data_IF_570036602385
#
_entry.id   IF_570036602385
#
_cell.length_a   1.000
_cell.length_b   1.000
_cell.length_c   1.000
_cell.angle_alpha   90.00
_cell.angle_beta   90.00
_cell.angle_gamma   90.00
#
_symmetry.space_group_name_H-M   'P 1'
#
loop_
_entity.id
_entity.type
_entity.pdbx_description
1 polymer ?
#
# COMPACT_ATOMS: atom_id res chain seq x y z
N UNK A 1 12.88 1.55 -8.73
CA UNK A 1 13.25 2.80 -8.32
C UNK A 1 14.38 2.19 -6.86
N UNK A 2 15.60 3.41 -6.67
CA UNK A 2 16.48 2.82 -5.44
C UNK A 2 15.68 3.10 -4.56
N UNK A 3 16.28 2.48 -3.50
CA UNK A 3 15.54 2.78 -1.99
C UNK A 3 15.63 4.64 -1.55
N UNK A 4 14.89 5.56 -0.77
CA UNK A 4 14.93 6.71 -0.34
C UNK A 4 15.15 6.43 1.33
N UNK A 5 15.37 7.86 1.93
CA UNK A 5 15.63 7.97 3.13
C UNK A 5 14.71 7.42 3.75
N UNK A 6 14.22 7.57 4.84
CA UNK A 6 12.70 6.96 5.67
C UNK A 6 12.39 8.49 6.25
N UNK A 7 10.87 8.39 5.45
CA UNK A 7 10.04 9.52 5.72
C UNK A 7 9.98 10.17 4.15
N UNK A 8 10.85 10.25 3.26
CA UNK A 8 10.93 10.64 2.28
C UNK A 8 9.54 9.39 1.01
N UNK A 9 9.18 10.58 0.32
CA UNK A 9 8.37 9.75 -0.42
C UNK A 9 7.97 10.43 -1.92
N UNK A 10 8.05 9.85 -2.74
CA UNK A 10 8.15 9.59 -4.36
C UNK A 10 6.68 10.70 -4.76
N UNK A 11 5.99 10.78 -4.30
CA UNK A 11 4.74 10.63 -4.82
C UNK A 11 3.63 9.84 -5.19
N UNK A 12 4.81 8.48 -5.19
CA UNK A 12 3.38 7.29 -5.99
C UNK A 12 2.80 6.75 -4.86
N UNK A 13 1.53 6.23 -5.66
CA UNK A 13 0.54 5.41 -5.08
C UNK A 13 0.61 4.29 -5.91
N UNK A 14 0.61 2.74 -4.90
CA UNK A 14 0.80 1.72 -5.42
C UNK A 14 -0.32 0.73 -4.74
N UNK A 15 -1.31 0.31 -6.01
CA UNK A 15 -2.84 -0.70 -5.01
C UNK A 15 -2.45 -1.61 -5.10
N UNK A 16 -2.50 -2.64 -4.30
CA UNK A 16 -2.44 -3.88 -4.29
C UNK A 16 -3.69 -4.50 -4.42
N UNK A 17 -4.29 -5.21 -5.30
CA UNK A 17 -5.79 -5.59 -5.60
C UNK A 17 -6.06 -6.88 -4.58
N UNK A 18 -6.68 -6.93 -3.36
CA UNK A 18 -6.32 -8.11 -2.68
C UNK A 18 -7.78 -8.85 -2.95
N UNK A 19 -8.08 -9.95 -2.46
CA UNK A 19 -9.81 -9.87 -2.15
C UNK A 19 -10.00 -9.74 -1.04
N UNK A 20 -11.14 -10.10 -0.49
CA UNK A 20 -12.02 -10.77 1.00
C UNK A 20 -11.77 -12.04 1.51
N UNK A 21 -10.84 -11.32 2.64
CA UNK A 21 -10.30 -12.58 3.53
C UNK A 21 -8.84 -13.25 3.20
N UNK A 22 -7.90 -12.57 1.96
CA UNK A 22 -7.02 -13.10 1.44
C UNK A 22 -5.80 -13.12 2.52
N UNK A 23 -5.99 -12.24 3.43
CA UNK A 23 -5.27 -12.43 4.76
C UNK A 23 -4.93 -14.26 5.69
N UNK A 24 -4.08 -14.48 5.88
CA UNK A 24 -2.53 -13.41 6.36
C UNK A 24 -1.26 -13.46 4.73
N UNK A 25 -2.09 -14.28 3.87
CA UNK A 25 -0.89 -14.40 2.62
C UNK A 25 -1.02 -13.71 1.56
N UNK A 26 -2.38 -12.75 1.85
CA UNK A 26 -2.33 -11.07 0.62
C UNK A 26 -3.07 -10.59 1.25
N UNK A 27 -2.27 -8.96 1.18
CA UNK A 27 -0.92 -8.90 0.24
C UNK A 27 0.15 -9.33 1.20
N UNK A 28 1.30 -9.74 0.75
CA UNK A 28 2.42 -9.82 0.68
C UNK A 28 3.42 -8.87 1.80
N UNK A 29 3.41 -9.03 3.16
CA UNK A 29 3.95 -8.08 3.93
C UNK A 29 5.18 -7.35 3.49
N UNK A 30 6.22 -8.36 2.91
CA UNK A 30 7.60 -8.01 2.71
C UNK A 30 7.47 -7.30 0.70
N UNK A 31 6.45 -7.09 0.54
CA UNK A 31 5.86 -6.63 -0.67
C UNK A 31 6.12 -5.61 -0.71
N UNK A 32 5.05 -5.36 0.55
CA UNK A 32 4.30 -3.98 0.66
C UNK A 32 5.72 -3.45 1.56
N UNK A 33 6.98 -4.05 2.31
CA UNK A 33 7.22 -3.06 2.83
C UNK A 33 8.94 -2.47 1.92
N UNK A 34 8.57 -3.41 0.82
CA UNK A 34 9.96 -3.35 -0.60
C UNK A 34 9.05 -1.96 -1.16
N UNK A 35 8.00 -1.93 -1.47
CA UNK A 35 7.27 -0.53 -1.92
C UNK A 35 7.60 0.93 -1.39
N UNK A 36 7.58 0.66 0.03
CA UNK A 36 7.55 1.71 1.52
C UNK A 36 8.85 2.09 1.42
N UNK A 37 9.81 1.13 1.28
CA UNK A 37 11.49 1.58 1.14
C UNK A 37 12.12 2.46 -0.06
N UNK A 38 11.09 2.52 -1.19
CA UNK A 38 11.34 3.19 -2.07
C UNK A 38 10.67 4.07 -1.99
N UNK A 39 9.80 5.11 -1.23
CA UNK A 39 9.17 5.85 -0.94
C UNK A 39 7.99 6.23 -1.61
N UNK A 40 7.19 4.68 -1.72
CA UNK A 40 5.68 4.56 -2.28
C UNK A 40 4.67 4.47 -1.10
N UNK A 41 3.61 5.41 -1.15
CA UNK A 41 2.50 5.14 -0.58
C UNK A 41 1.45 3.55 -1.16
N UNK A 42 1.63 2.80 -0.29
CA UNK A 42 1.09 1.56 -0.58
C UNK A 42 -0.62 1.25 -0.13
N UNK A 43 -1.31 1.15 -1.00
CA UNK A 43 -2.58 0.34 -0.16
C UNK A 43 -3.02 -0.99 -0.56
N UNK A 44 -4.20 -1.38 -0.27
CA UNK A 44 -4.58 -2.72 -0.55
C UNK A 44 -6.50 -2.70 -0.44
N UNK A 45 -6.89 -2.96 -1.30
CA UNK A 45 -8.41 -3.19 -1.83
C UNK A 45 -8.80 -4.02 -0.84
N UNK A 46 -8.40 -5.23 -0.42
CA UNK A 46 -8.79 -5.98 0.47
C UNK A 46 -10.73 -5.86 0.19
N UNK A 47 -10.53 -6.39 -1.38
CA UNK A 47 -12.60 -6.18 -1.77
C UNK A 47 -12.79 -5.05 -1.61
N UNK A 48 -12.84 -3.89 -1.12
CA UNK A 48 -12.89 -2.38 -1.10
C UNK A 48 -12.54 -1.71 -2.04
N UNK A 49 -12.76 -1.11 -2.92
CA UNK A 49 -12.94 -0.19 -4.30
C UNK A 49 -12.19 0.86 -3.74
N UNK A 50 -10.84 1.26 -4.50
CA UNK A 50 -10.44 1.97 -4.38
C UNK A 50 -10.45 2.99 -5.40
N UNK A 51 -10.31 4.58 -5.28
CA UNK A 51 -10.28 5.72 -6.40
C UNK A 51 -8.92 5.89 -6.09
N UNK A 52 -7.92 6.37 -7.17
CA UNK A 52 -7.33 7.44 -6.91
C UNK A 52 -7.48 8.57 -7.88
N UNK A 53 -7.64 9.93 -7.64
CA UNK A 53 -8.18 11.02 -8.06
C UNK A 53 -6.90 11.82 -8.13
N UNK A 54 -7.12 12.63 -9.13
CA UNK A 54 -5.89 14.08 -9.41
C UNK A 54 -6.89 15.29 -9.91
N UNK A 55 -6.87 16.39 -9.06
CA UNK A 55 -7.50 17.76 -9.01
C UNK A 55 -8.77 17.32 -9.13
N UNK A 56 -9.67 16.13 -8.79
CA UNK A 56 -11.24 16.34 -8.13
C UNK A 56 -11.62 16.78 -6.88
N UNK A 57 -12.58 17.76 -7.16
CA UNK A 57 -13.58 17.89 -5.71
C UNK A 57 -13.86 16.76 -4.72
N UNK A 58 -13.69 17.41 -3.81
CA UNK A 58 -14.37 16.37 -2.36
C UNK A 58 -16.03 15.81 -2.58
N UNK A 59 -15.89 14.84 -2.72
CA UNK A 59 -17.32 14.13 -2.40
C UNK A 59 -17.66 13.85 -1.15
N UNK A 60 -19.33 14.30 -1.23
CA UNK A 60 -19.46 13.33 0.59
C UNK A 60 -19.38 12.24 0.67
N UNK A 61 -19.46 11.41 1.58
CA UNK A 61 -19.04 10.10 1.80
C UNK A 61 -17.76 9.41 1.42
N UNK A 62 -16.84 10.20 0.43
CA UNK A 62 -15.32 9.72 0.43
C UNK A 62 -14.25 10.26 1.18
N UNK A 63 -13.47 9.51 1.68
CA UNK A 63 -12.49 9.58 2.50
C UNK A 63 -10.92 8.78 1.87
N UNK A 64 -10.16 9.47 2.52
CA UNK A 64 -8.74 9.25 2.19
C UNK A 64 -8.39 7.79 2.98
N UNK A 65 -8.22 6.50 2.19
CA UNK A 65 -7.59 5.33 3.01
C UNK A 65 -6.04 5.26 3.44
N UNK A 66 -6.29 5.03 4.75
CA UNK A 66 -4.70 5.04 5.50
C UNK A 66 -3.87 3.86 4.71
N UNK A 67 -2.37 4.37 4.04
CA UNK A 67 -1.75 3.04 4.15
C UNK A 67 -0.81 2.03 4.56
N UNK A 68 -0.86 0.97 4.14
CA UNK A 68 -0.22 -0.37 4.78
C UNK A 68 0.69 0.27 5.86
N UNK A 69 0.53 -0.38 6.69
CA UNK A 69 1.13 -0.42 8.13
C UNK A 69 2.82 -0.82 7.84
N UNK A 70 4.32 -0.63 7.93
CA UNK A 70 5.48 -1.10 8.14
C UNK A 70 5.32 -2.29 9.04
N UNK A 71 5.69 -3.64 8.27
CA UNK A 71 5.41 -4.38 9.37
C UNK A 71 7.11 -5.13 9.70
N UNK A 72 7.46 -5.40 10.55
CA UNK A 72 8.82 -5.37 11.16
C UNK A 72 8.67 -6.93 11.35
N UNK A 73 7.73 -7.78 11.42
CA UNK A 73 7.71 -9.21 11.43
C UNK A 73 6.68 -9.10 10.38
N UNK A 74 7.75 -10.54 9.38
CA UNK A 74 7.00 -11.33 8.33
C UNK A 74 8.04 -12.29 7.41
N UNK A 75 7.03 -13.21 7.48
CA UNK A 75 7.40 -14.40 6.54
C UNK A 75 8.64 -14.15 6.09
N UNK A 76 9.76 -14.33 5.68
CA UNK A 76 10.45 -14.43 4.32
C UNK A 76 9.97 -16.47 3.49
N UNK A 77 9.47 -16.33 2.40
CA UNK A 77 9.70 -17.61 2.01
C UNK A 77 10.60 -17.88 1.64
N UNK A 78 11.59 -18.54 2.12
CA UNK A 78 13.25 -18.92 1.52
C UNK A 78 13.08 -19.93 0.37
N UNK A 79 13.58 -19.11 -0.26
CA UNK A 79 13.09 -19.22 -2.23
C UNK A 79 14.27 -20.73 -2.05
#
# INVERSE_FOLDING_TARGET
GEPVAQGESRGITAIASTAKGAEPKHPRKAVMNAFTHRGVKVLATRGTGICHYHNAPSREGWNSLNPEPYHYDYEDEVA
#
